data_IF_087758952450
#
_entry.id   IF_087758952450
#
_cell.length_a   1.000
_cell.length_b   1.000
_cell.length_c   1.000
_cell.angle_alpha   90.00
_cell.angle_beta   90.00
_cell.angle_gamma   90.00
#
_symmetry.space_group_name_H-M   'P 1'
#
loop_
_entity.id
_entity.type
_entity.pdbx_description
1 polymer ?
2 non-polymer ?
3 non-polymer ?
4 water ?
#
# COMPACT_ATOMS: atom_id res chain seq x y z
N UNK A 1 -18.02 -4.12 33.82
CA UNK A 1 -17.36 -3.63 32.52
C UNK A 1 -16.10 -2.66 32.62
N UNK A 2 -15.09 -2.86 31.78
CA UNK A 2 -13.88 -2.02 31.74
C UNK A 2 -13.39 -1.82 30.30
N UNK A 3 -12.62 -0.77 30.07
CA UNK A 3 -11.99 -0.49 28.82
C UNK A 3 -10.79 -1.44 28.57
N UNK A 4 -10.95 -2.32 27.58
CA UNK A 4 -9.86 -3.21 27.26
C UNK A 4 -8.83 -2.60 26.31
N UNK A 5 -9.32 -1.70 25.45
CA UNK A 5 -8.48 -0.97 24.42
C UNK A 5 -9.23 0.26 23.96
N UNK A 6 -8.44 1.25 23.60
CA UNK A 6 -8.99 2.55 23.27
C UNK A 6 -7.99 3.24 22.35
N UNK A 7 -8.51 3.90 21.32
CA UNK A 7 -7.66 4.76 20.53
C UNK A 7 -8.54 5.82 19.89
N UNK A 8 -7.98 7.00 19.62
CA UNK A 8 -8.84 8.08 19.12
C UNK A 8 -7.86 9.04 18.38
N UNK A 9 -8.36 9.80 17.41
CA UNK A 9 -7.53 10.76 16.72
C UNK A 9 -8.25 11.34 15.51
N UNK A 10 -7.47 11.67 14.49
CA UNK A 10 -8.04 12.38 13.32
C UNK A 10 -7.77 11.56 12.12
N UNK A 11 -8.81 11.29 11.32
CA UNK A 11 -8.65 10.52 10.12
C UNK A 11 -8.90 11.43 8.91
N UNK A 12 -8.48 11.02 7.71
CA UNK A 12 -8.77 11.76 6.49
C UNK A 12 -8.28 13.21 6.45
N UNK A 13 -7.14 13.46 7.07
CA UNK A 13 -6.53 14.78 6.97
C UNK A 13 -5.71 14.91 5.69
N UNK A 14 -6.22 15.69 4.74
CA UNK A 14 -5.57 15.80 3.48
C UNK A 14 -4.45 16.90 3.60
N UNK A 15 -3.29 16.61 3.08
CA UNK A 15 -2.16 17.51 3.21
C UNK A 15 -1.45 17.61 1.89
N UNK A 16 -1.16 18.84 1.52
CA UNK A 16 -0.41 19.07 0.34
C UNK A 16 0.76 19.92 0.82
N UNK A 17 1.92 19.61 0.27
CA UNK A 17 3.10 20.40 0.48
C UNK A 17 3.84 20.67 -0.84
N UNK A 18 4.16 21.94 -1.06
CA UNK A 18 5.06 22.29 -2.20
C UNK A 18 6.55 22.57 -1.78
N UNK A 19 7.49 21.92 -2.47
CA UNK A 19 8.88 22.37 -2.43
C UNK A 19 9.29 23.25 -3.66
N UNK A 20 9.72 24.48 -3.36
CA UNK A 20 10.20 25.49 -4.35
C UNK A 20 11.76 25.66 -4.39
N UNK A 21 12.43 25.05 -5.37
CA UNK A 21 13.83 25.37 -5.61
C UNK A 21 14.01 26.81 -6.15
N UNK A 22 14.88 27.60 -5.52
CA UNK A 22 15.14 28.96 -6.03
C UNK A 22 16.14 28.95 -7.20
N UNK A 23 17.21 28.16 -7.05
CA UNK A 23 18.13 27.81 -8.16
C UNK A 23 17.36 27.46 -9.43
N UNK A 24 16.82 26.23 -9.48
CA UNK A 24 16.21 25.72 -10.72
C UNK A 24 14.88 26.41 -11.09
N UNK A 25 14.20 27.01 -10.12
CA UNK A 25 12.79 27.47 -10.34
C UNK A 25 11.77 26.31 -10.32
N UNK A 26 12.28 25.11 -10.03
CA UNK A 26 11.54 23.88 -10.04
C UNK A 26 10.75 23.68 -8.75
N UNK A 27 9.47 23.32 -8.94
CA UNK A 27 8.55 22.99 -7.86
C UNK A 27 8.26 21.51 -7.87
N UNK A 28 8.11 21.00 -6.63
CA UNK A 28 7.77 19.60 -6.39
C UNK A 28 6.62 19.58 -5.39
N UNK A 29 5.53 18.90 -5.74
CA UNK A 29 4.39 18.85 -4.84
C UNK A 29 4.27 17.42 -4.25
N UNK A 30 3.72 17.39 -3.05
CA UNK A 30 3.49 16.13 -2.32
C UNK A 30 2.10 16.23 -1.81
N UNK A 31 1.26 15.22 -2.11
CA UNK A 31 -0.08 15.19 -1.53
C UNK A 31 -0.33 13.84 -0.85
N UNK A 32 -0.92 13.90 0.31
CA UNK A 32 -1.13 12.69 1.06
C UNK A 32 -2.39 12.80 1.91
N UNK A 33 -2.83 11.69 2.50
CA UNK A 33 -3.96 11.72 3.43
C UNK A 33 -3.46 11.05 4.64
N UNK A 34 -3.63 11.68 5.77
CA UNK A 34 -3.00 11.22 6.98
C UNK A 34 -4.03 10.86 8.04
N UNK A 35 -3.77 9.76 8.75
CA UNK A 35 -4.58 9.38 9.89
C UNK A 35 -3.67 9.18 11.11
N UNK A 36 -3.95 9.82 12.22
CA UNK A 36 -3.19 9.60 13.45
C UNK A 36 -4.18 9.20 14.54
N UNK A 37 -3.92 8.04 15.14
CA UNK A 37 -4.65 7.63 16.33
C UNK A 37 -3.73 7.47 17.53
N UNK A 38 -4.17 7.94 18.70
CA UNK A 38 -3.34 7.84 19.89
C UNK A 38 -3.85 6.79 20.85
N UNK A 39 -2.96 6.13 21.57
CA UNK A 39 -3.35 5.37 22.78
C UNK A 39 -2.59 5.87 23.98
N UNK A 40 -3.15 5.70 25.15
CA UNK A 40 -2.37 5.87 26.37
C UNK A 40 -3.25 5.86 27.61
N UNK A 41 -2.98 6.78 28.54
CA UNK A 41 -3.79 6.77 29.71
C UNK A 41 -5.04 7.63 29.51
N UNK A 42 -6.00 7.10 28.75
CA UNK A 42 -7.16 7.91 28.35
C UNK A 42 -8.49 7.25 28.68
N UNK A 43 -8.43 6.14 29.44
CA UNK A 43 -9.66 5.42 29.87
C UNK A 43 -10.68 6.37 30.50
N UNK A 44 -10.20 7.31 31.34
CA UNK A 44 -11.14 8.19 32.10
C UNK A 44 -12.01 9.05 31.18
N UNK A 45 -11.48 9.35 29.98
CA UNK A 45 -12.28 10.18 29.03
C UNK A 45 -13.47 9.36 28.64
N UNK A 46 -13.32 8.04 28.63
CA UNK A 46 -14.47 7.15 28.35
C UNK A 46 -15.38 6.84 29.53
N UNK A 47 -14.75 6.57 30.66
CA UNK A 47 -15.48 6.01 31.82
C UNK A 47 -15.98 7.11 32.75
N UNK A 48 -15.24 8.20 32.88
CA UNK A 48 -15.56 9.20 33.86
C UNK A 48 -15.99 10.54 33.27
N UNK A 49 -16.15 10.65 31.93
CA UNK A 49 -16.25 11.99 31.24
C UNK A 49 -15.09 12.92 31.53
N UNK A 50 -13.89 12.39 31.70
CA UNK A 50 -12.74 13.25 31.98
C UNK A 50 -11.93 13.63 30.71
N UNK A 51 -12.27 14.79 30.11
CA UNK A 51 -11.72 15.28 28.86
C UNK A 51 -10.31 15.81 29.03
N UNK A 52 -9.88 15.81 30.32
CA UNK A 52 -8.58 16.39 30.67
C UNK A 52 -7.45 15.61 30.06
N UNK A 53 -7.73 14.33 29.79
CA UNK A 53 -6.77 13.39 29.15
C UNK A 53 -6.75 13.42 27.62
N UNK A 54 -7.64 14.18 27.01
CA UNK A 54 -7.82 14.22 25.55
C UNK A 54 -7.00 15.35 24.87
N UNK A 55 -5.98 14.98 24.12
CA UNK A 55 -5.39 15.86 23.13
C UNK A 55 -6.50 15.92 22.04
N UNK A 56 -7.19 17.07 21.85
CA UNK A 56 -8.39 17.09 20.98
C UNK A 56 -8.01 16.69 19.54
N UNK A 57 -8.92 15.96 18.87
CA UNK A 57 -8.62 15.49 17.51
C UNK A 57 -8.30 16.72 16.61
N UNK A 58 -9.01 17.82 16.84
CA UNK A 58 -8.69 19.09 16.17
C UNK A 58 -7.22 19.50 16.32
N UNK A 59 -6.67 19.32 17.53
CA UNK A 59 -5.23 19.60 17.75
C UNK A 59 -4.31 18.67 17.03
N UNK A 60 -4.73 17.41 16.96
CA UNK A 60 -3.99 16.41 16.25
C UNK A 60 -3.91 16.88 14.82
N UNK A 61 -5.04 17.39 14.31
CA UNK A 61 -5.05 17.89 12.92
C UNK A 61 -4.05 19.09 12.72
N UNK A 62 -4.18 20.12 13.58
CA UNK A 62 -3.24 21.22 13.65
C UNK A 62 -1.83 20.70 13.63
N UNK A 63 -1.52 19.68 14.48
CA UNK A 63 -0.15 19.13 14.59
C UNK A 63 0.38 18.50 13.31
N UNK A 64 -0.49 17.81 12.60
CA UNK A 64 -0.09 17.24 11.32
C UNK A 64 0.36 18.36 10.39
N UNK A 65 -0.45 19.41 10.29
CA UNK A 65 -0.07 20.56 9.45
C UNK A 65 1.27 21.20 9.93
N UNK A 66 1.42 21.46 11.26
CA UNK A 66 2.67 22.00 11.80
C UNK A 66 3.88 21.09 11.47
N UNK A 67 3.75 19.79 11.68
CA UNK A 67 4.89 18.89 11.44
C UNK A 67 5.31 18.82 9.98
N UNK A 68 4.32 18.76 9.07
CA UNK A 68 4.53 18.88 7.62
C UNK A 68 5.22 20.24 7.25
N UNK A 69 4.80 21.33 7.87
CA UNK A 69 5.53 22.60 7.80
C UNK A 69 7.05 22.54 8.22
N UNK A 70 7.37 21.92 9.36
CA UNK A 70 8.73 21.90 9.84
C UNK A 70 9.58 20.77 9.35
N UNK A 71 8.99 19.76 8.71
CA UNK A 71 9.84 18.62 8.35
C UNK A 71 9.59 18.26 6.95
N UNK A 72 10.48 17.44 6.38
CA UNK A 72 10.18 16.82 5.11
C UNK A 72 8.98 15.85 5.22
N UNK A 73 8.22 15.69 4.13
CA UNK A 73 7.00 14.84 4.17
C UNK A 73 7.34 13.61 3.45
N UNK A 74 8.56 13.60 2.94
CA UNK A 74 9.08 12.52 2.16
C UNK A 74 10.44 12.00 2.77
N UNK A 75 10.70 10.67 2.76
CA UNK A 75 9.75 9.59 2.40
C UNK A 75 8.69 9.48 3.53
N UNK A 76 7.51 8.94 3.19
CA UNK A 76 6.40 8.87 4.16
C UNK A 76 6.74 8.12 5.45
N UNK A 77 7.59 7.11 5.34
CA UNK A 77 8.08 6.35 6.52
C UNK A 77 8.77 7.24 7.53
N UNK A 78 9.44 8.28 7.06
CA UNK A 78 10.11 9.21 7.92
C UNK A 78 9.12 10.18 8.49
N UNK A 79 8.35 10.82 7.62
CA UNK A 79 7.32 11.75 8.11
C UNK A 79 6.43 11.09 9.13
N UNK A 80 5.94 9.88 8.86
CA UNK A 80 5.14 9.16 9.85
C UNK A 80 5.81 8.92 11.18
N UNK A 81 7.12 8.57 11.12
CA UNK A 81 7.88 8.33 12.38
C UNK A 81 8.04 9.64 13.16
N UNK A 82 8.36 10.75 12.46
CA UNK A 82 8.45 12.05 13.13
C UNK A 82 7.15 12.42 13.81
N UNK A 83 6.04 12.34 13.05
CA UNK A 83 4.74 12.67 13.56
C UNK A 83 4.36 11.81 14.75
N UNK A 84 4.71 10.52 14.70
CA UNK A 84 4.20 9.66 15.78
C UNK A 84 5.10 9.89 17.01
N UNK A 85 6.41 10.03 16.78
CA UNK A 85 7.34 10.31 17.88
C UNK A 85 6.95 11.59 18.54
N UNK A 86 6.53 12.57 17.76
CA UNK A 86 6.15 13.84 18.36
C UNK A 86 5.14 13.65 19.47
N UNK A 87 4.15 12.80 19.23
CA UNK A 87 3.05 12.69 20.20
C UNK A 87 3.40 11.96 21.49
N UNK A 88 4.30 10.99 21.42
CA UNK A 88 4.58 10.20 22.61
C UNK A 88 5.61 10.97 23.47
N UNK A 89 6.46 11.80 22.84
CA UNK A 89 7.44 12.69 23.55
C UNK A 89 6.72 13.90 24.12
N UNK A 90 5.85 14.53 23.30
CA UNK A 90 5.10 15.64 23.80
C UNK A 90 4.20 15.34 25.00
N UNK A 91 3.51 14.19 24.98
CA UNK A 91 2.47 13.97 26.00
C UNK A 91 2.84 12.79 26.84
N UNK A 92 2.94 13.05 28.16
CA UNK A 92 3.35 12.02 29.13
C UNK A 92 2.40 10.79 29.18
N UNK A 93 1.09 11.04 29.09
CA UNK A 93 0.10 9.98 29.22
C UNK A 93 -0.24 9.27 27.87
N UNK A 94 0.45 9.66 26.78
CA UNK A 94 0.17 9.12 25.48
C UNK A 94 1.26 8.10 25.23
N UNK A 95 0.95 6.84 25.08
CA UNK A 95 2.04 5.86 24.99
C UNK A 95 2.24 5.23 23.62
N UNK A 96 1.29 5.44 22.71
CA UNK A 96 1.40 4.89 21.37
C UNK A 96 0.77 5.87 20.42
N UNK A 97 1.42 6.04 19.29
CA UNK A 97 0.86 6.85 18.21
C UNK A 97 0.85 5.95 16.98
N UNK A 98 -0.30 5.88 16.30
CA UNK A 98 -0.39 5.12 15.05
C UNK A 98 -0.63 6.09 13.95
N UNK A 99 0.24 6.08 12.97
CA UNK A 99 0.08 7.04 11.92
C UNK A 99 -0.14 6.33 10.63
N UNK A 100 -1.23 6.64 9.92
CA UNK A 100 -1.33 6.02 8.59
C UNK A 100 -1.25 7.07 7.49
N UNK A 101 -0.50 6.81 6.42
CA UNK A 101 -0.34 7.81 5.34
C UNK A 101 -0.58 7.18 3.97
N UNK A 102 -1.41 7.82 3.15
CA UNK A 102 -1.62 7.47 1.77
C UNK A 102 -0.98 8.58 0.96
N UNK A 103 -0.08 8.24 0.01
CA UNK A 103 0.53 9.25 -0.85
C UNK A 103 -0.17 9.16 -2.20
N UNK A 104 -0.66 10.28 -2.73
CA UNK A 104 -1.33 10.33 -4.01
C UNK A 104 -0.34 10.70 -5.16
N UNK A 105 -0.50 10.12 -6.35
CA UNK A 105 0.46 10.43 -7.44
C UNK A 105 0.30 11.80 -7.99
N UNK A 106 1.36 12.62 -7.91
CA UNK A 106 1.39 13.82 -8.76
C UNK A 106 2.69 13.72 -9.55
N UNK A 107 2.62 13.17 -10.76
CA UNK A 107 3.74 13.01 -11.70
C UNK A 107 3.98 14.27 -12.57
N UNK A 108 5.21 14.76 -12.50
CA UNK A 108 5.61 15.90 -13.32
C UNK A 108 5.17 15.73 -14.75
N UNK A 109 4.52 16.75 -15.30
CA UNK A 109 4.18 16.63 -16.72
C UNK A 109 5.42 16.79 -17.67
N UNK A 110 5.42 16.02 -18.77
CA UNK A 110 6.34 16.23 -19.88
C UNK A 110 5.61 17.04 -20.94
N UNK A 111 6.04 18.27 -21.13
CA UNK A 111 5.52 19.10 -22.21
C UNK A 111 6.60 19.17 -23.30
N UNK A 112 6.34 18.54 -24.44
CA UNK A 112 7.27 18.56 -25.58
C UNK A 112 8.61 17.95 -25.22
N UNK A 113 8.57 16.71 -24.73
CA UNK A 113 9.77 15.99 -24.34
C UNK A 113 10.44 16.48 -23.05
N UNK A 114 10.16 17.72 -22.60
CA UNK A 114 10.79 18.24 -21.38
C UNK A 114 9.93 18.37 -20.07
N UNK A 115 10.48 17.89 -18.92
CA UNK A 115 9.86 18.02 -17.58
C UNK A 115 9.46 19.42 -17.17
N UNK A 116 8.17 19.61 -17.02
CA UNK A 116 7.67 20.89 -16.71
C UNK A 116 7.98 21.25 -15.29
N UNK A 117 8.48 22.47 -15.08
CA UNK A 117 8.87 22.85 -13.72
C UNK A 117 7.79 22.89 -12.63
N UNK A 118 6.50 22.99 -12.99
CA UNK A 118 5.45 23.19 -11.97
C UNK A 118 4.00 22.68 -12.28
N UNK A 119 3.92 21.72 -13.17
CA UNK A 119 2.69 21.11 -13.56
C UNK A 119 2.80 19.60 -13.46
N UNK A 120 1.69 19.00 -12.97
CA UNK A 120 1.63 17.59 -12.61
C UNK A 120 0.30 17.02 -13.00
N UNK A 121 0.32 15.70 -13.10
CA UNK A 121 -0.70 14.90 -13.60
C UNK A 121 -0.84 13.69 -12.65
N UNK A 122 -2.10 13.30 -12.38
CA UNK A 122 -2.37 12.20 -11.48
C UNK A 122 -2.40 11.06 -12.44
N UNK A 123 -1.25 10.44 -12.63
CA UNK A 123 -1.13 9.52 -13.75
C UNK A 123 -1.60 8.16 -13.38
N UNK A 124 -2.05 7.93 -12.16
CA UNK A 124 -2.66 6.66 -11.79
C UNK A 124 -3.30 6.80 -10.38
N UNK A 125 -4.28 5.94 -10.05
CA UNK A 125 -4.86 5.82 -8.68
C UNK A 125 -4.07 4.87 -7.79
N UNK A 126 -2.97 4.33 -8.30
CA UNK A 126 -1.99 3.69 -7.44
C UNK A 126 -1.55 4.55 -6.26
N UNK A 127 -1.42 3.93 -5.10
CA UNK A 127 -1.04 4.65 -3.88
C UNK A 127 0.22 4.02 -3.32
N UNK A 128 1.00 4.79 -2.59
CA UNK A 128 2.05 4.32 -1.75
C UNK A 128 1.62 4.67 -0.30
N UNK A 129 1.69 3.71 0.61
CA UNK A 129 1.18 3.93 1.93
C UNK A 129 2.24 3.53 2.97
N UNK A 130 2.09 4.02 4.19
CA UNK A 130 2.77 3.51 5.32
C UNK A 130 1.85 3.40 6.49
N UNK A 131 2.16 2.46 7.37
CA UNK A 131 1.55 2.36 8.64
C UNK A 131 2.72 2.45 9.61
N UNK A 132 2.67 3.39 10.53
CA UNK A 132 3.81 3.57 11.46
C UNK A 132 3.26 3.48 12.83
N UNK A 133 3.75 2.53 13.62
CA UNK A 133 3.38 2.47 15.03
C UNK A 133 4.55 2.83 15.94
N UNK A 134 4.38 3.91 16.67
CA UNK A 134 5.45 4.46 17.45
C UNK A 134 4.92 4.19 18.83
N UNK A 135 5.65 3.32 19.55
CA UNK A 135 5.18 2.88 20.87
C UNK A 135 6.21 3.14 21.97
N UNK A 136 5.82 3.86 23.04
CA UNK A 136 6.79 4.18 24.09
C UNK A 136 7.49 2.90 24.58
N UNK A 137 8.82 2.95 24.58
CA UNK A 137 9.62 1.78 24.98
C UNK A 137 9.88 0.70 23.93
N UNK A 138 9.09 0.64 22.86
CA UNK A 138 9.17 -0.48 21.90
C UNK A 138 9.59 -0.04 20.52
N UNK A 139 10.03 1.19 20.35
CA UNK A 139 10.54 1.64 19.05
C UNK A 139 9.43 2.00 18.06
N UNK A 140 9.74 1.76 16.80
CA UNK A 140 8.94 2.19 15.66
C UNK A 140 8.79 1.03 14.70
N UNK A 141 7.52 0.62 14.55
CA UNK A 141 7.16 -0.41 13.54
C UNK A 141 6.58 0.23 12.27
N UNK A 142 7.14 -0.17 11.13
CA UNK A 142 6.78 0.42 9.92
C UNK A 142 6.42 -0.67 8.91
N UNK A 143 5.27 -0.50 8.28
CA UNK A 143 4.86 -1.32 7.16
C UNK A 143 4.64 -0.36 6.02
N UNK A 144 5.33 -0.57 4.92
CA UNK A 144 5.14 0.24 3.77
C UNK A 144 4.40 -0.57 2.73
N UNK A 145 3.75 0.07 1.77
CA UNK A 145 3.01 -0.71 0.82
C UNK A 145 2.74 0.05 -0.45
N UNK A 146 2.38 -0.66 -1.50
CA UNK A 146 1.82 -0.04 -2.65
C UNK A 146 0.45 -0.74 -2.81
N UNK A 147 -0.53 -0.04 -3.35
CA UNK A 147 -1.86 -0.64 -3.50
C UNK A 147 -2.49 0.01 -4.70
N UNK A 148 -3.50 -0.63 -5.28
CA UNK A 148 -4.22 0.03 -6.35
C UNK A 148 -3.42 -0.06 -7.63
N UNK A 149 -2.47 -0.99 -7.70
CA UNK A 149 -1.73 -1.21 -8.94
C UNK A 149 -2.42 -2.24 -9.76
N UNK A 150 -3.19 -1.77 -10.74
CA UNK A 150 -4.03 -2.64 -11.55
C UNK A 150 -3.40 -3.09 -12.88
N UNK A 151 -3.31 -4.39 -13.08
CA UNK A 151 -2.58 -4.93 -14.24
C UNK A 151 -3.39 -6.08 -14.85
N UNK A 152 -3.07 -6.39 -16.08
CA UNK A 152 -3.67 -7.49 -16.80
C UNK A 152 -2.62 -8.03 -17.80
N UNK A 153 -2.66 -9.35 -17.96
CA UNK A 153 -1.97 -9.99 -19.04
C UNK A 153 -2.97 -10.86 -19.77
N UNK A 154 -2.90 -10.84 -21.10
CA UNK A 154 -3.90 -11.49 -21.97
C UNK A 154 -3.63 -12.95 -22.19
N UNK A 155 -2.45 -13.38 -21.78
CA UNK A 155 -2.07 -14.79 -21.95
C UNK A 155 -0.91 -15.09 -20.99
N UNK A 156 -0.39 -16.32 -21.00
CA UNK A 156 0.72 -16.75 -20.08
C UNK A 156 0.28 -16.83 -18.66
N UNK A 157 -0.90 -17.39 -18.53
CA UNK A 157 -1.41 -17.66 -17.24
C UNK A 157 -2.25 -18.89 -17.45
N UNK A 158 -2.23 -19.77 -16.45
CA UNK A 158 -2.84 -21.08 -16.55
C UNK A 158 -3.43 -21.41 -15.23
N UNK A 159 -4.38 -22.34 -15.20
CA UNK A 159 -4.81 -22.87 -13.95
C UNK A 159 -5.39 -24.25 -14.14
N UNK A 160 -4.55 -25.25 -13.82
CA UNK A 160 -4.98 -26.68 -13.99
C UNK A 160 -4.40 -27.49 -12.84
N UNK A 161 -4.90 -28.71 -12.66
CA UNK A 161 -4.39 -29.53 -11.60
C UNK A 161 -5.04 -29.29 -10.23
N UNK A 162 -6.11 -28.49 -10.17
CA UNK A 162 -6.68 -28.16 -8.85
C UNK A 162 -7.66 -29.26 -8.38
N UNK A 163 -7.98 -29.29 -7.09
CA UNK A 163 -8.91 -30.30 -6.58
C UNK A 163 -10.26 -30.28 -7.33
N UNK A 164 -10.79 -31.48 -7.62
CA UNK A 164 -12.05 -31.66 -8.30
C UNK A 164 -12.93 -32.55 -7.50
N UNK A 165 -14.14 -32.14 -7.24
CA UNK A 165 -14.98 -33.02 -6.54
C UNK A 165 -16.40 -32.63 -6.91
N UNK A 166 -17.40 -33.01 -6.13
CA UNK A 166 -18.78 -32.73 -6.54
C UNK A 166 -19.21 -31.25 -6.33
N UNK A 167 -18.26 -30.38 -5.95
CA UNK A 167 -18.50 -28.94 -5.90
C UNK A 167 -17.83 -28.27 -7.07
N UNK A 168 -17.11 -29.02 -7.87
CA UNK A 168 -16.29 -28.41 -8.91
C UNK A 168 -17.05 -28.37 -10.23
N UNK A 169 -17.07 -27.18 -10.87
CA UNK A 169 -17.57 -27.05 -12.24
C UNK A 169 -16.53 -26.38 -13.11
N UNK A 170 -15.47 -25.86 -12.50
CA UNK A 170 -14.52 -25.05 -13.24
C UNK A 170 -13.69 -25.96 -14.13
N UNK A 171 -13.47 -25.56 -15.35
CA UNK A 171 -12.65 -26.32 -16.26
C UNK A 171 -11.23 -25.86 -16.18
N UNK A 172 -10.30 -26.81 -16.17
CA UNK A 172 -8.86 -26.54 -16.22
C UNK A 172 -8.57 -25.80 -17.49
N UNK A 173 -7.54 -24.96 -17.49
CA UNK A 173 -7.17 -24.20 -18.63
C UNK A 173 -5.65 -24.06 -18.69
N UNK A 174 -5.15 -23.81 -19.88
CA UNK A 174 -3.75 -23.63 -20.10
C UNK A 174 -3.49 -22.30 -20.68
N UNK A 175 -4.57 -21.56 -21.00
CA UNK A 175 -4.42 -20.17 -21.49
C UNK A 175 -5.56 -19.29 -20.92
N UNK A 176 -5.23 -18.26 -20.16
CA UNK A 176 -6.32 -17.38 -19.59
C UNK A 176 -5.75 -16.02 -19.40
N UNK A 177 -6.68 -15.06 -19.26
CA UNK A 177 -6.37 -13.70 -18.84
C UNK A 177 -6.09 -13.75 -17.34
N UNK A 178 -5.04 -13.06 -16.91
CA UNK A 178 -4.93 -12.84 -15.47
C UNK A 178 -4.97 -11.35 -15.25
N UNK A 179 -5.86 -10.93 -14.34
CA UNK A 179 -5.94 -9.48 -14.01
C UNK A 179 -6.07 -9.30 -12.49
N UNK A 180 -5.39 -8.30 -11.93
CA UNK A 180 -5.47 -8.09 -10.49
C UNK A 180 -5.19 -6.68 -10.09
N UNK A 181 -5.54 -6.33 -8.86
CA UNK A 181 -5.14 -5.04 -8.30
C UNK A 181 -4.15 -5.43 -7.23
N UNK A 182 -2.92 -4.98 -7.36
CA UNK A 182 -1.90 -5.47 -6.47
C UNK A 182 -1.86 -4.69 -5.17
N UNK A 183 -1.84 -5.43 -4.06
CA UNK A 183 -1.61 -4.84 -2.77
C UNK A 183 -0.37 -5.51 -2.20
N UNK A 184 0.72 -4.78 -1.98
CA UNK A 184 1.94 -5.42 -1.48
C UNK A 184 2.47 -4.66 -0.32
N UNK A 185 2.69 -5.35 0.79
CA UNK A 185 3.14 -4.74 2.02
C UNK A 185 4.45 -5.36 2.43
N UNK A 186 5.42 -4.53 2.80
CA UNK A 186 6.66 -5.08 3.34
C UNK A 186 6.85 -4.47 4.71
N UNK A 187 7.09 -5.34 5.68
CA UNK A 187 7.30 -4.97 7.05
C UNK A 187 8.83 -4.87 7.43
N UNK A 188 9.24 -3.68 7.85
CA UNK A 188 10.60 -3.42 8.23
C UNK A 188 10.93 -4.09 9.58
N UNK A 189 12.22 -4.40 9.82
CA UNK A 189 12.71 -4.84 11.11
C UNK A 189 12.38 -3.68 12.04
N UNK A 190 12.04 -3.94 13.29
CA UNK A 190 11.70 -2.88 14.24
C UNK A 190 12.87 -1.89 14.40
N UNK A 191 12.60 -0.59 14.46
CA UNK A 191 13.65 0.39 14.61
C UNK A 191 13.53 0.87 16.03
N UNK A 192 14.68 1.28 16.56
CA UNK A 192 14.78 1.66 17.97
C UNK A 192 14.22 3.02 18.19
N UNK A 193 14.15 3.85 17.16
CA UNK A 193 13.56 5.16 17.35
C UNK A 193 13.85 5.98 16.13
N UNK A 194 13.64 7.29 16.24
CA UNK A 194 13.72 8.19 15.10
C UNK A 194 15.11 8.26 14.45
N UNK A 195 16.15 8.26 15.30
CA UNK A 195 17.51 8.33 14.82
C UNK A 195 17.77 7.15 13.95
N UNK A 196 17.30 5.99 14.39
CA UNK A 196 17.48 4.84 13.53
C UNK A 196 16.63 4.93 12.26
N UNK A 197 15.44 5.53 12.33
CA UNK A 197 14.68 5.60 11.08
C UNK A 197 15.42 6.55 10.19
N UNK A 198 15.87 7.69 10.74
CA UNK A 198 16.64 8.65 9.88
C UNK A 198 17.82 7.98 9.24
N UNK A 199 18.45 7.05 9.96
CA UNK A 199 19.65 6.44 9.42
C UNK A 199 19.38 5.54 8.19
N UNK A 200 18.11 5.14 7.94
CA UNK A 200 17.81 4.24 6.79
C UNK A 200 17.03 4.88 5.68
N UNK A 201 16.80 6.17 5.82
CA UNK A 201 16.02 6.94 4.86
C UNK A 201 16.16 6.56 3.40
N UNK A 202 17.41 6.51 2.84
CA UNK A 202 17.53 6.14 1.43
C UNK A 202 16.97 4.75 1.06
N UNK A 203 16.86 3.85 2.04
CA UNK A 203 16.32 2.50 1.76
C UNK A 203 14.78 2.52 1.45
N UNK A 204 14.06 3.52 1.94
CA UNK A 204 12.59 3.57 1.84
C UNK A 204 12.14 3.75 0.41
N UNK A 205 12.48 4.89 -0.21
CA UNK A 205 12.21 5.10 -1.63
C UNK A 205 12.73 3.96 -2.45
N UNK A 206 13.87 3.39 -2.09
CA UNK A 206 14.50 2.42 -2.99
C UNK A 206 13.79 1.09 -2.93
N UNK A 207 13.36 0.71 -1.73
CA UNK A 207 12.70 -0.60 -1.53
C UNK A 207 11.29 -0.54 -2.14
N UNK A 208 10.69 0.64 -2.09
CA UNK A 208 9.40 0.87 -2.71
C UNK A 208 9.50 0.60 -4.20
N UNK A 209 10.46 1.28 -4.82
CA UNK A 209 10.75 1.17 -6.28
C UNK A 209 11.05 -0.26 -6.63
N UNK A 210 11.77 -0.94 -5.76
CA UNK A 210 12.10 -2.34 -6.01
C UNK A 210 10.87 -3.25 -5.92
N UNK A 211 10.01 -2.99 -4.94
CA UNK A 211 8.78 -3.76 -4.84
C UNK A 211 7.86 -3.54 -6.04
N UNK A 212 7.69 -2.30 -6.46
CA UNK A 212 6.98 -2.00 -7.72
C UNK A 212 7.61 -2.72 -8.92
N UNK A 213 8.85 -2.43 -9.22
CA UNK A 213 9.65 -3.15 -10.25
C UNK A 213 9.50 -4.66 -10.28
N UNK A 214 9.78 -5.31 -9.16
CA UNK A 214 9.66 -6.73 -9.08
C UNK A 214 8.25 -7.17 -9.30
N UNK A 215 7.30 -6.44 -8.76
CA UNK A 215 5.91 -6.84 -8.91
C UNK A 215 5.58 -6.89 -10.39
N UNK A 216 5.92 -5.81 -11.08
CA UNK A 216 5.55 -5.65 -12.48
C UNK A 216 6.24 -6.67 -13.36
N UNK A 217 7.53 -6.90 -13.13
CA UNK A 217 8.29 -7.83 -13.96
C UNK A 217 7.86 -9.26 -13.76
N UNK A 218 7.64 -9.68 -12.52
CA UNK A 218 7.25 -11.06 -12.31
C UNK A 218 5.86 -11.31 -12.93
N UNK A 219 5.00 -10.28 -12.85
CA UNK A 219 3.63 -10.53 -13.28
C UNK A 219 3.73 -10.75 -14.80
N UNK A 220 4.45 -9.84 -15.48
CA UNK A 220 4.60 -9.87 -16.94
C UNK A 220 5.36 -11.15 -17.46
N UNK A 221 6.38 -11.59 -16.71
CA UNK A 221 7.22 -12.71 -17.19
C UNK A 221 6.82 -14.07 -16.62
N UNK A 222 6.28 -14.12 -15.41
CA UNK A 222 5.99 -15.43 -14.93
C UNK A 222 4.95 -16.09 -15.83
N UNK A 223 5.14 -17.33 -16.26
CA UNK A 223 4.03 -18.05 -16.92
C UNK A 223 3.33 -18.75 -15.86
N UNK A 224 2.23 -18.14 -15.43
CA UNK A 224 1.76 -18.31 -14.07
C UNK A 224 0.98 -19.59 -13.93
N UNK A 225 1.32 -20.37 -12.92
CA UNK A 225 0.64 -21.63 -12.65
C UNK A 225 -0.66 -21.41 -11.87
N UNK A 226 -0.73 -20.22 -11.26
CA UNK A 226 -1.76 -19.84 -10.33
C UNK A 226 -1.35 -18.46 -9.83
N UNK A 227 -2.30 -17.67 -9.43
CA UNK A 227 -2.00 -16.45 -8.63
C UNK A 227 -1.10 -16.74 -7.45
N UNK A 228 -1.44 -17.76 -6.62
CA UNK A 228 -0.60 -18.22 -5.48
C UNK A 228 0.92 -18.33 -5.84
N UNK A 229 1.19 -18.95 -6.98
CA UNK A 229 2.53 -19.30 -7.35
C UNK A 229 3.20 -18.01 -7.80
N UNK A 230 2.45 -17.18 -8.55
CA UNK A 230 3.00 -15.90 -9.00
C UNK A 230 3.32 -14.88 -7.90
N UNK A 231 2.48 -14.81 -6.86
CA UNK A 231 2.75 -13.82 -5.85
C UNK A 231 3.89 -14.23 -4.92
N UNK A 232 4.01 -15.51 -4.64
CA UNK A 232 5.12 -16.01 -3.89
C UNK A 232 6.45 -15.60 -4.57
N UNK A 233 6.59 -15.76 -5.89
CA UNK A 233 7.86 -15.41 -6.53
C UNK A 233 8.10 -13.95 -6.37
N UNK A 234 7.09 -13.10 -6.43
CA UNK A 234 7.30 -11.65 -6.17
C UNK A 234 7.87 -11.36 -4.76
N UNK A 235 7.22 -11.92 -3.77
CA UNK A 235 7.54 -11.74 -2.36
C UNK A 235 8.96 -12.28 -2.07
N UNK A 236 9.29 -13.42 -2.67
CA UNK A 236 10.61 -14.10 -2.53
C UNK A 236 11.69 -13.12 -2.99
N UNK A 237 11.45 -12.49 -4.13
CA UNK A 237 12.42 -11.53 -4.62
C UNK A 237 12.61 -10.27 -3.81
N UNK A 238 11.50 -9.71 -3.31
CA UNK A 238 11.64 -8.49 -2.53
C UNK A 238 12.47 -8.77 -1.29
N UNK A 239 12.15 -9.87 -0.63
CA UNK A 239 12.91 -10.30 0.55
C UNK A 239 14.43 -10.45 0.26
N UNK A 240 14.76 -11.01 -0.92
CA UNK A 240 16.16 -11.24 -1.28
C UNK A 240 16.86 -9.90 -1.54
N UNK A 241 16.11 -8.93 -2.03
CA UNK A 241 16.67 -7.65 -2.41
C UNK A 241 16.85 -6.67 -1.27
N UNK A 242 16.32 -6.96 -0.10
CA UNK A 242 16.35 -5.97 1.00
C UNK A 242 16.31 -6.62 2.35
N UNK A 243 17.45 -6.54 3.01
CA UNK A 243 17.72 -7.30 4.19
C UNK A 243 16.99 -6.73 5.40
N UNK A 244 16.69 -5.43 5.36
CA UNK A 244 15.99 -4.82 6.47
C UNK A 244 14.45 -5.16 6.59
N UNK A 245 13.92 -5.92 5.63
CA UNK A 245 12.51 -6.34 5.55
C UNK A 245 12.39 -7.67 6.26
N UNK A 246 11.45 -7.80 7.18
CA UNK A 246 11.21 -9.10 7.73
C UNK A 246 10.19 -9.97 6.94
N UNK A 247 9.12 -9.38 6.42
CA UNK A 247 8.03 -10.12 5.74
C UNK A 247 7.50 -9.27 4.63
N UNK A 248 7.08 -9.99 3.59
CA UNK A 248 6.38 -9.39 2.51
C UNK A 248 5.01 -10.02 2.49
N UNK A 249 4.00 -9.18 2.37
CA UNK A 249 2.70 -9.74 2.24
C UNK A 249 2.02 -9.27 0.93
N UNK A 250 1.32 -10.18 0.29
CA UNK A 250 0.60 -9.83 -0.93
C UNK A 250 -0.86 -10.16 -0.79
N UNK A 251 -1.68 -9.29 -1.32
CA UNK A 251 -3.08 -9.57 -1.37
C UNK A 251 -3.56 -9.25 -2.78
N UNK A 252 -4.02 -10.31 -3.47
CA UNK A 252 -4.31 -10.25 -4.89
C UNK A 252 -5.72 -10.72 -5.23
N UNK A 253 -6.60 -9.81 -5.64
CA UNK A 253 -7.85 -10.28 -6.21
C UNK A 253 -7.64 -10.95 -7.60
N UNK A 254 -8.41 -11.97 -7.94
CA UNK A 254 -8.40 -12.48 -9.26
C UNK A 254 -9.63 -11.92 -9.93
N UNK A 255 -9.46 -10.94 -10.82
CA UNK A 255 -10.58 -10.31 -11.55
C UNK A 255 -10.88 -11.08 -12.79
N UNK A 256 -11.94 -11.87 -12.76
CA UNK A 256 -12.20 -12.83 -13.80
C UNK A 256 -12.68 -12.21 -15.05
N UNK A 257 -12.25 -12.74 -16.19
CA UNK A 257 -12.77 -12.33 -17.48
C UNK A 257 -13.32 -13.61 -18.09
N UNK A 258 -14.63 -13.70 -18.24
CA UNK A 258 -15.27 -14.92 -18.73
C UNK A 258 -15.31 -14.94 -20.25
N UNK A 259 -15.01 -16.12 -20.83
CA UNK A 259 -15.34 -16.42 -22.22
C UNK A 259 -16.80 -16.23 -22.48
N UNK A 260 -17.12 -15.68 -23.63
CA UNK A 260 -18.50 -15.63 -24.06
C UNK A 260 -18.72 -16.60 -25.27
N UNK A 261 -19.57 -17.58 -25.05
CA UNK A 261 -19.91 -18.58 -26.08
C UNK A 261 -20.89 -17.95 -27.07
N UNK A 262 -20.45 -17.77 -28.32
CA UNK A 262 -21.29 -17.16 -29.35
C UNK A 262 -21.74 -18.14 -30.47
N UNK A 263 -21.55 -19.45 -30.23
CA UNK A 263 -21.80 -20.46 -31.22
C UNK A 263 -23.31 -20.61 -31.43
N UNK A 264 -24.12 -20.32 -30.42
CA UNK A 264 -25.59 -20.25 -30.63
C UNK A 264 -25.89 -19.24 -31.75
N UNK A 265 -24.97 -18.36 -32.11
CA UNK A 265 -25.33 -17.40 -33.12
C UNK A 265 -24.56 -17.60 -34.40
N UNK A 266 -25.19 -18.26 -35.39
CA UNK A 266 -24.60 -18.46 -36.73
C UNK A 266 -23.30 -19.26 -36.63
N UNK A 267 -23.27 -20.17 -35.62
CA UNK A 267 -22.08 -20.90 -35.22
C UNK A 267 -20.83 -20.08 -35.03
N UNK A 268 -21.01 -18.88 -34.49
CA UNK A 268 -19.90 -17.98 -34.24
C UNK A 268 -18.91 -18.59 -33.20
N UNK A 269 -17.62 -18.43 -33.49
CA UNK A 269 -16.57 -19.16 -32.80
C UNK A 269 -15.78 -18.19 -31.93
N UNK A 270 -16.05 -18.24 -30.61
CA UNK A 270 -15.47 -17.29 -29.65
C UNK A 270 -14.91 -17.92 -28.35
N UNK A 271 -14.79 -19.25 -28.32
CA UNK A 271 -14.25 -19.96 -27.15
C UNK A 271 -12.88 -20.58 -27.42
N UNK A 272 -12.25 -21.05 -26.35
CA UNK A 272 -10.94 -21.63 -26.43
C UNK A 272 -9.95 -20.81 -27.21
N UNK A 273 -9.36 -21.44 -28.25
CA UNK A 273 -8.34 -20.81 -29.10
C UNK A 273 -8.96 -19.71 -29.92
N UNK A 274 -10.28 -19.78 -30.10
CA UNK A 274 -11.00 -18.73 -30.83
C UNK A 274 -11.47 -17.46 -30.00
N UNK A 275 -11.33 -17.51 -28.67
CA UNK A 275 -11.81 -16.46 -27.72
C UNK A 275 -11.17 -15.10 -28.04
N UNK A 276 -12.02 -14.12 -28.40
CA UNK A 276 -11.54 -12.78 -28.69
C UNK A 276 -12.24 -11.77 -27.81
N UNK A 277 -13.51 -12.06 -27.61
CA UNK A 277 -14.41 -11.23 -26.89
C UNK A 277 -14.76 -11.89 -25.56
N UNK A 278 -14.46 -11.17 -24.46
CA UNK A 278 -14.72 -11.62 -23.09
C UNK A 278 -15.61 -10.63 -22.35
N UNK A 279 -16.28 -11.13 -21.32
CA UNK A 279 -17.08 -10.38 -20.35
C UNK A 279 -16.31 -10.22 -19.01
N UNK A 280 -15.69 -9.01 -18.74
CA UNK A 280 -14.98 -8.79 -17.49
C UNK A 280 -16.07 -8.90 -16.42
N UNK A 281 -15.81 -9.54 -15.26
CA UNK A 281 -16.81 -9.74 -14.25
C UNK A 281 -16.48 -8.81 -13.11
N UNK A 282 -17.48 -8.08 -12.63
CA UNK A 282 -17.34 -7.16 -11.50
C UNK A 282 -17.24 -7.94 -10.17
N UNK A 283 -18.02 -9.01 -10.04
CA UNK A 283 -17.93 -9.83 -8.88
C UNK A 283 -18.56 -11.15 -9.28
N UNK A 284 -18.29 -12.22 -8.49
CA UNK A 284 -17.33 -12.37 -7.42
C UNK A 284 -15.91 -12.32 -7.88
N UNK A 285 -14.96 -12.30 -6.96
CA UNK A 285 -13.57 -12.43 -7.40
C UNK A 285 -12.83 -13.27 -6.41
N UNK A 286 -11.85 -13.99 -6.92
CA UNK A 286 -10.96 -14.81 -6.10
C UNK A 286 -10.19 -13.78 -5.29
N UNK A 287 -9.88 -14.14 -4.04
CA UNK A 287 -9.01 -13.29 -3.27
C UNK A 287 -7.90 -14.19 -2.71
N UNK A 288 -6.67 -13.81 -2.94
CA UNK A 288 -5.53 -14.70 -2.66
C UNK A 288 -4.46 -13.94 -1.92
N UNK A 289 -4.03 -14.48 -0.79
CA UNK A 289 -3.14 -13.79 0.16
C UNK A 289 -1.99 -14.69 0.59
N UNK A 290 -0.86 -14.08 0.89
CA UNK A 290 0.33 -14.80 1.21
C UNK A 290 1.19 -13.88 2.06
N UNK A 291 1.73 -14.40 3.16
CA UNK A 291 2.79 -13.72 3.88
C UNK A 291 4.06 -14.52 3.83
N UNK A 292 5.12 -13.89 3.40
CA UNK A 292 6.35 -14.61 3.15
C UNK A 292 7.36 -14.01 4.07
N UNK A 293 8.03 -14.82 4.85
CA UNK A 293 9.11 -14.36 5.76
C UNK A 293 10.42 -15.12 5.47
N UNK A 294 11.37 -14.97 6.38
CA UNK A 294 12.69 -15.59 6.15
C UNK A 294 12.80 -17.04 6.75
N UNK A 295 13.24 -18.03 5.94
CA UNK A 295 13.28 -19.46 6.42
C UNK A 295 14.31 -19.78 7.54
X LIG B 1 -6.05 -19.57 -8.03
X LIG B 1 -6.05 -19.10 -9.33
X LIG B 1 -5.00 -18.59 -9.75
X LIG B 1 -7.16 -19.17 -10.15
X LIG B 1 -8.29 -19.75 -9.63
X LIG B 1 -8.36 -20.28 -8.29
X LIG B 1 -7.12 -20.15 -7.47
X LIG B 1 -7.09 -20.56 -6.27
X LIG B 1 -9.62 -20.79 -8.05
X LIG B 1 -10.30 -20.59 -9.24
X LIG B 1 -9.47 -19.93 -10.24
X LIG C 1 -9.30 4.57 8.92
X LIG C 1 -7.88 4.08 8.63
X LIG C 1 -6.88 5.24 8.86
X LIG C 1 -7.23 5.74 10.50
#
# INVERSE_FOLDING_TARGET
SAVKAARYGKDNVRVYKVHKDEKTGVQTVYEMTVCVLLEGEIETSYTKADNSVIVATDSIKNTIYITAKQNPVTPPELFGSILGTHFIEKYNHIHAAHVNIVCHRWTRMDIDGKPHPHSFIRDSEEKRNVQVDVVEGKGIDIKSSLSGLTVLKSTNSQFWGFLRDEYTTLKETWDRILSTDVDATWQWKNFSGLQEVRSHVPKFDATWATAREVTLKTFAEDNSASVQATMYKMAEQILARQQLIETVEYSLPNKHYFEIDLSWHKGLQNTGKNAEVFAPQSDPNGLIKCTVGRSSLKSKL
AZA N1 C2 O2 N3 C4 C5 C6 O6 N7 N8 N9
CYS N CA CB SG
#
